data_IF_355055841105
#
_entry.id   IF_355055841105
#
_cell.length_a   1.000
_cell.length_b   1.000
_cell.length_c   1.000
_cell.angle_alpha   90.00
_cell.angle_beta   90.00
_cell.angle_gamma   90.00
#
_symmetry.space_group_name_H-M   'P 1'
#
loop_
_entity.id
_entity.type
_entity.pdbx_description
1 polymer ?
#
# COMPACT_ATOMS: atom_id res chain seq x y z
N UNK A 1 3.08 12.17 -15.10
CA UNK A 1 3.70 10.85 -13.81
C UNK A 1 5.12 10.24 -14.28
N UNK A 2 4.92 9.72 -15.66
CA UNK A 2 5.68 8.34 -16.15
C UNK A 2 7.87 9.16 -15.93
N UNK A 3 7.41 10.53 -16.40
CA UNK A 3 9.03 11.29 -16.28
C UNK A 3 9.18 10.76 -14.53
N UNK A 4 8.42 11.30 -13.87
CA UNK A 4 8.73 11.55 -11.88
C UNK A 4 9.15 9.44 -11.89
N UNK A 5 8.25 8.78 -12.66
CA UNK A 5 8.28 7.50 -12.03
C UNK A 5 9.70 6.54 -12.48
N UNK A 6 10.52 7.78 -13.40
CA UNK A 6 11.72 6.50 -14.39
C UNK A 6 13.02 6.61 -13.31
N UNK A 7 13.51 5.37 -13.82
CA UNK A 7 14.56 4.52 -12.67
C UNK A 7 15.57 6.35 -12.79
N UNK A 8 16.19 7.02 -13.81
CA UNK A 8 16.97 7.85 -14.13
C UNK A 8 16.72 8.90 -12.98
N UNK A 9 15.76 9.62 -12.86
CA UNK A 9 15.04 10.80 -12.54
C UNK A 9 15.01 10.42 -11.20
N UNK A 10 14.36 8.98 -10.33
CA UNK A 10 14.41 8.67 -9.06
C UNK A 10 16.03 8.50 -8.41
N UNK A 11 16.53 7.90 -9.52
CA UNK A 11 18.06 7.83 -8.45
C UNK A 11 18.85 9.23 -8.62
N UNK A 12 18.76 9.85 -9.82
CA UNK A 12 19.66 11.44 -9.57
C UNK A 12 19.07 12.28 -7.89
N UNK A 13 17.80 12.32 -8.00
CA UNK A 13 16.75 12.85 -7.29
C UNK A 13 17.16 12.00 -5.70
N UNK A 14 16.97 10.77 -5.72
CA UNK A 14 17.91 10.12 -4.01
C UNK A 14 19.37 11.01 -3.76
N UNK A 15 20.49 10.38 -4.86
CA UNK A 15 21.91 11.12 -5.11
C UNK A 15 21.28 12.27 -4.12
N UNK A 16 21.04 13.26 -5.24
CA UNK A 16 21.03 15.12 -4.81
C UNK A 16 20.66 15.14 -3.44
N UNK A 17 19.31 14.42 -3.19
CA UNK A 17 19.01 14.49 -1.69
C UNK A 17 20.12 14.49 -0.34
N UNK A 18 21.70 12.86 -0.64
CA UNK A 18 21.61 12.69 0.31
C UNK A 18 23.46 13.87 -0.13
N UNK A 19 23.80 14.25 -1.55
CA UNK A 19 25.14 14.61 -1.40
C UNK A 19 24.70 16.18 -0.89
N UNK A 20 23.22 16.75 -0.57
CA UNK A 20 23.13 18.23 -0.58
C UNK A 20 22.78 17.97 1.09
N UNK A 21 21.94 17.13 1.68
CA UNK A 21 21.61 16.87 3.09
C UNK A 21 22.63 15.95 4.01
N UNK A 22 23.33 14.87 3.54
CA UNK A 22 24.08 13.93 4.49
C UNK A 22 23.63 12.86 4.03
N UNK A 23 24.58 12.05 4.73
CA UNK A 23 24.01 10.22 4.88
C UNK A 23 22.72 9.84 5.33
N UNK A 24 22.21 10.55 6.41
CA UNK A 24 20.90 10.83 6.97
C UNK A 24 19.66 10.71 6.44
N UNK A 25 19.86 11.44 5.16
CA UNK A 25 18.96 11.78 3.97
C UNK A 25 18.32 10.88 3.07
N UNK A 26 18.22 9.68 3.21
CA UNK A 26 18.10 8.81 2.12
C UNK A 26 16.51 9.05 1.60
N UNK A 27 16.56 8.06 0.01
CA UNK A 27 15.57 8.21 -0.45
C UNK A 27 15.14 6.93 -0.81
N UNK A 28 14.10 6.31 -0.32
CA UNK A 28 13.79 5.38 -0.41
C UNK A 28 12.77 4.80 -1.51
N UNK A 29 13.03 5.30 -2.91
CA UNK A 29 12.08 4.93 -4.24
C UNK A 29 11.57 3.62 -3.93
N UNK A 30 10.12 3.14 -4.06
CA UNK A 30 9.74 2.05 -4.80
C UNK A 30 10.08 1.53 -6.39
N UNK A 31 10.72 2.42 -7.26
CA UNK A 31 11.42 2.03 -8.64
C UNK A 31 12.51 1.20 -7.93
N UNK A 32 12.52 -0.34 -8.25
CA UNK A 32 13.39 -0.72 -7.79
C UNK A 32 14.89 -1.23 -8.46
N UNK A 33 14.55 -0.43 -9.65
CA UNK A 33 16.00 -0.09 -10.37
C UNK A 33 16.86 1.30 -10.33
N UNK A 34 15.76 2.17 -9.96
CA UNK A 34 16.17 3.50 -9.04
C UNK A 34 17.15 3.02 -7.78
N UNK A 35 16.39 2.26 -7.05
CA UNK A 35 16.64 1.79 -5.31
C UNK A 35 17.80 1.11 -5.87
N UNK A 36 18.81 0.43 -6.63
CA UNK A 36 19.75 -0.21 -6.55
C UNK A 36 20.79 0.35 -6.45
N UNK A 37 20.78 2.11 -7.34
CA UNK A 37 21.37 2.75 -7.19
C UNK A 37 21.87 3.61 -6.65
N UNK A 38 21.23 3.52 -5.47
CA UNK A 38 21.30 4.84 -4.15
C UNK A 38 22.60 4.48 -3.96
N UNK A 39 23.62 5.88 -3.44
CA UNK A 39 24.32 5.59 -2.40
C UNK A 39 23.80 5.30 -0.83
N UNK A 40 23.36 4.30 -0.92
CA UNK A 40 23.35 3.21 0.84
C UNK A 40 24.53 2.07 0.62
N UNK A 41 24.98 1.70 1.79
CA UNK A 41 25.47 0.43 2.19
C UNK A 41 24.74 -0.46 1.45
N UNK A 42 25.53 -1.69 0.43
CA UNK A 42 25.14 -2.75 -0.36
C UNK A 42 24.47 -3.63 0.29
N UNK A 43 24.96 -4.01 1.29
CA UNK A 43 24.57 -5.16 2.48
C UNK A 43 23.25 -4.59 2.57
N UNK A 44 22.96 -3.67 2.92
CA UNK A 44 21.62 -3.48 3.38
C UNK A 44 20.66 -3.04 2.27
N UNK A 45 21.25 -2.80 1.02
CA UNK A 45 19.98 -2.48 -0.32
C UNK A 45 19.87 -3.51 -0.70
N UNK A 46 20.75 -4.90 -0.45
CA UNK A 46 20.40 -6.35 -0.98
C UNK A 46 19.63 -7.13 -0.24
N UNK A 47 19.15 -6.29 1.00
CA UNK A 47 18.47 -6.94 1.99
C UNK A 47 17.02 -6.28 1.50
N UNK A 48 16.77 -5.33 1.51
CA UNK A 48 15.86 -4.56 1.03
C UNK A 48 14.83 -4.77 -0.32
N UNK A 49 16.20 -5.40 -1.48
CA UNK A 49 16.10 -5.58 -2.84
C UNK A 49 15.19 -7.12 -2.73
N UNK A 50 15.68 -8.07 -1.79
CA UNK A 50 15.25 -9.26 -1.92
C UNK A 50 14.29 -8.86 -1.01
N UNK A 51 13.80 -8.28 0.01
CA UNK A 51 12.77 -8.37 0.16
C UNK A 51 11.20 -7.56 -0.71
N UNK A 52 11.70 -7.03 -1.52
CA UNK A 52 10.72 -6.25 -2.39
C UNK A 52 10.06 -7.09 -3.24
N UNK A 53 10.49 -8.33 -3.48
CA UNK A 53 10.01 -9.29 -4.25
C UNK A 53 8.98 -10.08 -3.61
N UNK A 54 9.04 -9.83 -2.09
CA UNK A 54 7.87 -10.58 -1.46
C UNK A 54 6.57 -9.89 -1.15
N UNK A 55 6.43 -8.43 -1.41
CA UNK A 55 5.27 -7.68 -1.25
C UNK A 55 4.84 -7.81 -2.08
N UNK A 56 3.50 -8.25 -1.52
CA UNK A 56 2.03 -8.06 -1.87
C UNK A 56 1.32 -6.96 -1.84
N UNK A 57 0.75 -6.34 -2.81
CA UNK A 57 -0.08 -4.70 -2.22
C UNK A 57 -1.33 -5.38 -2.49
N UNK A 58 -2.24 -5.16 -2.02
CA UNK A 58 -3.59 -5.02 -1.70
C UNK A 58 -4.34 -4.30 -2.13
N UNK A 59 -5.22 -4.38 -3.27
CA UNK A 59 -6.00 -3.73 -4.06
C UNK A 59 -6.79 -2.63 -3.25
N UNK A 60 -7.01 -1.62 -3.50
CA UNK A 60 -7.57 -0.58 -2.61
C UNK A 60 -9.27 -0.71 -3.33
N UNK A 61 -10.01 -0.47 -2.01
CA UNK A 61 -11.31 -1.02 -2.20
C UNK A 61 -12.14 0.34 -1.29
N UNK A 62 -13.23 1.02 -1.87
CA UNK A 62 -13.81 1.53 -0.82
C UNK A 62 -13.92 1.38 0.37
N UNK A 63 -13.41 2.08 1.17
CA UNK A 63 -13.42 1.81 3.24
C UNK A 63 -12.03 0.79 3.48
N UNK A 64 -11.07 0.97 2.70
CA UNK A 64 -10.28 0.81 2.89
C UNK A 64 -9.34 1.28 3.89
N UNK A 65 -9.54 2.69 4.45
CA UNK A 65 -8.85 3.46 5.49
C UNK A 65 -9.22 2.49 6.52
N UNK A 66 -10.35 2.08 6.72
CA UNK A 66 -11.22 1.32 7.91
C UNK A 66 -10.25 0.16 7.83
N UNK A 67 -9.44 -0.27 7.35
CA UNK A 67 -8.71 -2.14 7.01
C UNK A 67 -7.49 -1.34 7.79
N UNK A 68 -7.04 -0.60 7.66
CA UNK A 68 -5.43 0.33 8.45
C UNK A 68 -5.64 0.79 9.70
N UNK A 69 -6.70 1.20 10.07
CA UNK A 69 -7.29 2.11 11.22
C UNK A 69 -7.43 0.99 12.14
N UNK A 70 -8.11 -0.18 11.92
CA UNK A 70 -8.62 -0.88 12.63
C UNK A 70 -7.21 -2.07 12.58
N UNK A 71 -6.69 -2.67 11.82
CA UNK A 71 -5.17 -3.07 12.19
C UNK A 71 -4.70 -3.28 13.16
N UNK A 72 -4.43 -1.01 13.29
CA UNK A 72 -3.36 -0.24 14.19
C UNK A 72 -4.25 -0.47 15.56
N UNK A 73 -5.66 -0.38 15.26
CA UNK A 73 -6.34 -0.41 16.62
C UNK A 73 -6.46 -1.84 16.95
N UNK A 74 -6.44 -2.75 16.56
CA UNK A 74 -6.38 -4.28 16.93
C UNK A 74 -4.66 -4.51 17.26
N UNK A 75 -3.90 -3.98 16.90
CA UNK A 75 -2.55 -3.71 17.34
C UNK A 75 -2.32 -3.40 18.71
N UNK A 76 -2.91 -2.01 19.01
CA UNK A 76 -2.56 -1.37 20.20
C UNK A 76 -3.49 -2.26 20.97
N UNK A 77 -4.63 -2.75 20.99
CA UNK A 77 -5.41 -3.35 21.68
C UNK A 77 -4.58 -4.43 22.14
N UNK A 78 -4.48 -5.73 21.68
CA UNK A 78 -3.73 -6.64 22.06
C UNK A 78 -2.06 -6.54 22.45
N UNK A 79 -1.32 -5.75 21.87
CA UNK A 79 -0.35 -5.28 22.48
C UNK A 79 -0.04 -4.94 23.71
N UNK A 80 -0.79 -3.68 23.96
CA UNK A 80 -0.31 -2.85 24.75
C UNK A 80 -1.56 -2.69 25.72
N UNK A 81 -2.88 -2.96 25.67
CA UNK A 81 -4.16 -3.23 26.67
C UNK A 81 -4.15 -4.78 27.05
N UNK A 82 -3.72 -5.59 26.63
CA UNK A 82 -3.22 -7.09 26.37
C UNK A 82 -4.91 -7.84 26.22
N UNK A 83 -5.47 -7.37 25.39
CA UNK A 83 -6.92 -7.90 24.88
C UNK A 83 -6.36 -8.90 24.22
N UNK A 84 -7.35 -10.20 24.53
CA UNK A 84 -7.59 -11.16 23.59
C UNK A 84 -7.82 -10.81 22.21
N UNK A 85 -6.48 -11.45 21.73
CA UNK A 85 -5.86 -11.46 19.97
C UNK A 85 -7.35 -12.28 19.03
N UNK A 86 -7.73 -12.81 19.26
CA UNK A 86 -8.76 -13.68 18.51
C UNK A 86 -10.41 -12.78 18.48
N UNK A 87 -10.69 -12.38 19.86
CA UNK A 87 -12.28 -11.49 20.25
C UNK A 87 -11.70 -10.14 19.47
N UNK A 88 -10.67 -9.57 19.91
CA UNK A 88 -10.21 -7.87 19.15
C UNK A 88 -10.32 -8.29 17.64
N UNK A 89 -9.71 -9.11 16.69
CA UNK A 89 -9.39 -9.61 15.55
C UNK A 89 -10.91 -9.94 15.04
N UNK A 90 -11.90 -10.49 16.00
CA UNK A 90 -13.53 -10.48 15.41
C UNK A 90 -13.70 -9.32 15.17
N UNK A 91 -13.50 -8.70 16.18
CA UNK A 91 -14.24 -7.23 16.22
C UNK A 91 -13.83 -6.32 14.96
N UNK A 92 -12.60 -6.32 14.74
CA UNK A 92 -12.11 -5.43 14.01
C UNK A 92 -12.61 -6.39 12.64
N UNK A 93 -12.56 -7.33 12.06
CA UNK A 93 -13.27 -7.60 10.77
C UNK A 93 -14.82 -7.31 10.75
N UNK A 94 -15.35 -7.27 11.57
CA UNK A 94 -17.19 -6.92 11.57
C UNK A 94 -17.00 -5.48 11.36
N UNK A 95 -16.05 -4.74 12.09
CA UNK A 95 -15.89 -3.36 12.10
C UNK A 95 -15.62 -2.65 10.33
N UNK A 96 -14.22 -3.90 9.50
CA UNK A 96 -14.10 -3.21 8.33
C UNK A 96 -15.25 -4.03 7.72
N UNK A 97 -15.90 -5.07 7.37
CA UNK A 97 -16.72 -5.08 6.34
C UNK A 97 -18.48 -4.16 6.47
N UNK A 98 -18.72 -4.05 7.48
CA UNK A 98 -19.67 -2.62 8.17
C UNK A 98 -18.80 -1.65 7.19
N UNK A 99 -17.83 -1.12 7.65
CA UNK A 99 -17.56 0.38 6.00
C UNK A 99 -17.19 0.04 4.75
N UNK A 100 -17.18 -1.17 4.88
CA UNK A 100 -17.15 -1.49 3.54
C UNK A 100 -18.14 -1.78 2.62
N UNK A 101 -19.14 -2.37 3.33
CA UNK A 101 -20.44 -2.04 3.00
C UNK A 101 -21.29 -0.45 2.64
N UNK A 102 -20.58 -0.10 3.66
CA UNK A 102 -21.74 1.59 3.87
C UNK A 102 -20.81 2.23 3.11
N UNK A 103 -19.65 1.71 2.28
CA UNK A 103 -19.02 3.33 1.49
C UNK A 103 -19.35 2.19 0.02
N UNK A 104 -19.81 0.94 -0.03
CA UNK A 104 -20.41 0.72 -1.41
C UNK A 104 -21.85 1.12 -1.54
N UNK A 105 -22.65 0.91 -0.36
CA UNK A 105 -23.91 1.88 -0.96
C UNK A 105 -23.86 3.42 -0.96
N UNK A 106 -22.99 4.20 -0.10
CA UNK A 106 -22.59 5.70 -0.43
C UNK A 106 -22.16 5.92 -1.83
N UNK A 107 -21.25 5.17 -2.55
CA UNK A 107 -20.98 5.26 -3.81
C UNK A 107 -21.81 4.51 -4.87
N UNK A 108 -22.81 3.96 -4.65
CA UNK A 108 -23.97 3.54 -5.33
C UNK A 108 -23.56 2.40 -6.35
N UNK A 109 -22.47 1.39 -5.27
CA UNK A 109 -22.42 0.07 -6.14
C UNK A 109 -23.59 -1.10 -5.56
N UNK A 110 -23.91 -1.07 -4.44
CA UNK A 110 -25.18 -1.72 -3.76
C UNK A 110 -26.58 -0.64 -3.31
N UNK A 111 -27.57 -1.42 -3.13
CA UNK A 111 -28.30 -0.74 -2.95
C UNK A 111 -28.58 -1.04 -1.17
N UNK A 112 -29.92 -0.03 -0.46
CA UNK A 112 -30.20 -0.18 1.22
C UNK A 112 -30.33 -1.26 1.31
N UNK A 113 -30.84 -2.38 0.70
CA UNK A 113 -31.14 -3.83 0.86
C UNK A 113 -30.47 -4.69 0.26
N UNK A 114 -28.82 -4.52 0.31
CA UNK A 114 -27.47 -5.50 0.16
C UNK A 114 -27.82 -6.00 -1.49
N UNK A 115 -28.08 -5.19 -2.30
CA UNK A 115 -28.56 -5.88 -3.91
C UNK A 115 -27.30 -5.42 -4.43
N UNK A 116 -26.42 -5.84 -5.00
CA UNK A 116 -25.48 -5.43 -6.35
C UNK A 116 -26.27 -4.45 -7.58
N UNK A 117 -25.86 -3.50 -7.27
CA UNK A 117 -26.32 -1.90 -8.35
C UNK A 117 -25.45 -2.37 -9.98
N UNK A 118 -23.78 -1.96 -8.66
CA UNK A 118 -22.89 -1.75 -9.92
C UNK A 118 -22.02 -2.58 -9.85
N UNK A 119 -21.21 -3.67 -10.54
CA UNK A 119 -19.86 -4.45 -10.08
C UNK A 119 -18.84 -3.54 -9.95
N UNK A 120 -18.10 -3.31 -8.85
CA UNK A 120 -17.10 -2.60 -8.32
C UNK A 120 -15.96 -3.84 -9.03
N UNK A 121 -15.37 -3.21 -10.12
CA UNK A 121 -14.02 -4.14 -10.84
C UNK A 121 -12.48 -3.78 -10.48
N UNK A 122 -12.48 -4.23 -9.20
CA UNK A 122 -10.76 -4.26 -8.84
C UNK A 122 -9.29 -4.52 -9.97
N UNK A 123 -8.77 -3.72 -10.13
CA UNK A 123 -7.98 -3.76 -11.33
C UNK A 123 -7.06 -4.55 -11.24
N UNK A 124 -6.66 -5.68 -11.92
CA UNK A 124 -5.58 -6.56 -11.31
C UNK A 124 -4.35 -6.26 -12.27
N UNK A 125 -3.19 -7.12 -12.66
CA UNK A 125 -1.94 -6.61 -13.47
C UNK A 125 -2.08 -6.20 -14.90
N UNK A 126 -2.89 -7.00 -15.86
CA UNK A 126 -3.21 -6.94 -16.81
C UNK A 126 -4.10 -5.49 -17.15
N UNK A 127 -5.22 -5.24 -16.47
CA UNK A 127 -6.43 -3.76 -16.64
C UNK A 127 -5.10 -2.97 -16.02
N UNK A 128 -3.95 -3.43 -15.47
CA UNK A 128 -3.63 -1.94 -15.09
C UNK A 128 -2.14 -2.08 -16.60
N UNK A 129 -1.72 -2.64 -17.15
CA UNK A 129 -1.27 -2.59 -18.25
C UNK A 129 -1.41 -1.75 -19.12
N UNK A 130 -3.22 -2.16 -19.86
CA UNK A 130 -3.72 -1.53 -20.52
C UNK A 130 -3.86 0.01 -19.73
N UNK A 131 -4.35 0.38 -19.06
CA UNK A 131 -4.44 1.69 -18.35
C UNK A 131 -3.11 2.42 -18.75
N UNK A 132 -1.65 2.11 -18.34
CA UNK A 132 -0.37 1.99 -18.49
C UNK A 132 -0.23 2.61 -19.98
N UNK A 133 -0.48 1.88 -21.07
CA UNK A 133 -0.44 1.72 -22.46
C UNK A 133 1.25 1.33 -22.29
N UNK A 134 1.33 -0.31 -21.43
CA UNK A 134 2.51 -0.68 -21.97
C UNK A 134 1.61 -2.27 -22.37
N UNK A 135 1.77 -2.72 -23.82
CA UNK A 135 0.94 -3.70 -24.45
C UNK A 135 2.39 -4.71 -23.78
#
# INVERSE_FOLDING_TARGET
MKWWSSAEVQAEFGQTIQITYGDEYMWTTANVEAFAQLPMDNAHKQVVLEFAKNVVDVARVPGTYMLEREMSNAFNSIVVDGDNARSRIDEAVKVINREIDRKLEEFGYTDSEGNTVKDYVIPDIESIKVILGRN
#
